data_IF_975008709068
#
_entry.id   IF_975008709068
#
_cell.length_a   1.000
_cell.length_b   1.000
_cell.length_c   1.000
_cell.angle_alpha   90.00
_cell.angle_beta   90.00
_cell.angle_gamma   90.00
#
_symmetry.space_group_name_H-M   'P 1'
#
loop_
_entity.id
_entity.type
_entity.pdbx_description
1 polymer ?
#
# COMPACT_ATOMS: atom_id res chain seq x y z
N UNK A 1 -9.37 15.48 -12.30
CA UNK A 1 -8.55 13.99 -12.23
C UNK A 1 -6.85 14.40 -12.91
N UNK A 2 -7.06 15.42 -14.81
CA UNK A 2 -6.33 15.83 -14.98
C UNK A 2 -5.07 16.54 -14.65
N UNK A 3 -5.40 17.81 -13.77
CA UNK A 3 -4.68 18.93 -12.59
C UNK A 3 -3.61 17.97 -11.86
N UNK A 4 -4.14 16.90 -11.04
CA UNK A 4 -3.63 15.88 -10.44
C UNK A 4 -2.67 15.22 -11.07
N UNK A 5 -2.98 15.06 -12.22
CA UNK A 5 -1.95 13.66 -13.05
C UNK A 5 -0.90 14.98 -13.39
N UNK A 6 -1.25 15.88 -13.71
CA UNK A 6 0.05 17.16 -14.37
C UNK A 6 1.01 17.43 -13.61
N UNK A 7 0.29 17.69 -12.39
CA UNK A 7 0.96 18.42 -10.80
C UNK A 7 2.34 17.85 -10.89
N UNK A 8 3.81 18.26 -10.67
CA UNK A 8 4.65 17.38 -10.55
C UNK A 8 5.30 17.57 -8.79
N UNK A 9 4.41 18.33 -8.36
CA UNK A 9 5.03 19.20 -6.53
C UNK A 9 4.34 18.06 -6.07
N UNK A 10 5.02 16.94 -5.14
CA UNK A 10 4.23 16.43 -4.26
C UNK A 10 3.19 17.38 -3.19
N UNK A 11 3.56 17.74 -2.43
CA UNK A 11 2.30 18.83 -1.58
C UNK A 11 1.51 19.37 -2.21
N UNK A 12 1.48 19.85 -3.45
CA UNK A 12 0.11 20.52 -4.47
C UNK A 12 -0.56 19.34 -4.97
N UNK A 13 0.11 17.97 -5.42
CA UNK A 13 -0.50 17.01 -5.20
C UNK A 13 -1.72 16.09 -4.63
N UNK A 14 -0.81 16.21 -3.28
CA UNK A 14 -1.46 15.59 -2.51
C UNK A 14 -3.16 16.54 -2.62
N UNK A 15 -2.94 17.80 -1.82
CA UNK A 15 -3.85 18.86 -1.60
C UNK A 15 -4.93 18.57 -2.68
N UNK A 16 -5.17 18.54 -3.78
CA UNK A 16 -5.90 17.73 -4.95
C UNK A 16 -6.40 16.96 -4.87
N UNK A 17 -5.49 15.69 -4.24
CA UNK A 17 -6.23 14.42 -4.17
C UNK A 17 -7.11 14.00 -2.99
N UNK A 18 -6.58 15.23 -2.19
CA UNK A 18 -7.32 14.82 -0.62
C UNK A 18 -8.65 15.59 -0.99
N UNK A 19 -9.03 16.63 -1.62
CA UNK A 19 -10.18 17.55 -2.07
C UNK A 19 -11.05 16.53 -2.93
N UNK A 20 -10.35 15.26 -3.95
CA UNK A 20 -11.44 14.33 -4.73
C UNK A 20 -11.31 13.56 -3.56
N UNK A 21 -10.89 12.54 -2.47
CA UNK A 21 -11.46 11.87 -1.80
C UNK A 21 -12.66 12.61 -1.02
N UNK A 22 -12.77 13.68 -0.90
CA UNK A 22 -13.45 14.49 0.59
C UNK A 22 -14.51 14.48 -0.51
N UNK A 23 -14.83 14.55 -2.10
CA UNK A 23 -16.19 14.77 -2.89
C UNK A 23 -16.86 13.26 -3.03
N UNK A 24 -15.86 12.20 -3.05
CA UNK A 24 -16.36 11.29 -3.07
C UNK A 24 -17.02 10.44 -2.00
N UNK A 25 -16.80 11.56 -0.40
CA UNK A 25 -17.49 10.91 0.52
C UNK A 25 -19.07 12.06 0.84
N UNK A 26 -18.60 13.37 0.35
CA UNK A 26 -19.57 14.55 0.26
C UNK A 26 -20.79 14.04 -0.63
N UNK A 27 -20.22 13.45 -1.72
CA UNK A 27 -21.49 13.09 -2.91
C UNK A 27 -21.64 11.59 -2.88
N UNK A 28 -21.32 11.40 -2.16
CA UNK A 28 -21.66 9.08 -1.74
C UNK A 28 -21.90 8.83 -2.88
N UNK A 29 -20.29 8.98 -3.68
CA UNK A 29 -20.48 8.21 -5.28
C UNK A 29 -19.99 6.84 -4.80
N UNK A 30 -19.83 6.16 -3.87
CA UNK A 30 -20.12 4.57 -3.23
C UNK A 30 -19.89 4.72 -2.13
N UNK A 31 -20.12 3.11 -1.48
CA UNK A 31 -19.85 3.14 -0.17
C UNK A 31 -18.95 1.96 -0.07
N UNK A 32 -17.70 2.36 0.38
CA UNK A 32 -16.47 1.73 0.28
C UNK A 32 -16.88 0.95 1.90
N UNK A 33 -16.55 -0.15 1.78
CA UNK A 33 -16.98 -1.19 2.82
C UNK A 33 -15.50 -1.64 3.72
N UNK A 34 -14.51 -2.06 3.16
CA UNK A 34 -13.41 -2.25 3.43
C UNK A 34 -12.60 -2.27 2.50
N UNK A 35 -11.22 -2.53 2.69
CA UNK A 35 -9.79 -2.87 1.78
C UNK A 35 -9.35 -4.07 2.27
N UNK A 36 -9.67 -4.94 1.49
CA UNK A 36 -8.89 -6.63 1.59
C UNK A 36 -7.62 -6.23 1.93
N UNK A 37 -7.54 -7.32 3.34
CA UNK A 37 -6.61 -7.69 3.69
C UNK A 37 -6.10 -9.61 3.19
N UNK A 38 -4.34 -9.02 2.99
CA UNK A 38 -3.82 -10.58 2.23
C UNK A 38 -3.20 -10.99 3.38
N UNK A 39 -3.25 -12.46 3.76
CA UNK A 39 -3.01 -13.23 4.67
C UNK A 39 -1.94 -13.61 3.97
N UNK A 40 -0.63 -14.17 4.46
CA UNK A 40 0.67 -15.09 3.88
C UNK A 40 1.32 -15.56 5.36
N UNK A 41 1.02 -16.99 5.09
CA UNK A 41 1.91 -17.88 6.47
C UNK A 41 3.39 -18.61 5.67
N UNK A 42 4.29 -18.35 6.81
CA UNK A 42 5.58 -18.57 6.32
C UNK A 42 6.05 -18.95 7.23
N UNK A 43 6.96 -20.32 6.62
CA UNK A 43 7.77 -21.37 7.50
C UNK A 43 8.28 -20.32 8.80
N UNK A 44 8.30 -20.56 10.53
CA UNK A 44 9.36 -20.09 11.37
C UNK A 44 10.81 -20.11 10.89
N UNK A 45 11.20 -20.83 10.50
CA UNK A 45 12.59 -20.47 10.00
C UNK A 45 12.72 -19.09 8.98
N UNK A 46 11.47 -19.08 8.24
CA UNK A 46 11.68 -17.63 7.33
C UNK A 46 11.65 -16.42 8.06
N UNK A 47 12.73 -15.03 7.25
CA UNK A 47 12.87 -13.77 8.46
C UNK A 47 12.69 -13.13 7.20
N UNK A 48 12.80 -11.84 7.17
CA UNK A 48 12.76 -10.03 6.60
C UNK A 48 11.51 -10.32 5.37
N UNK A 49 10.62 -10.67 6.12
CA UNK A 49 9.38 -10.38 5.40
C UNK A 49 9.00 -8.85 5.75
N UNK A 50 8.92 -7.96 5.00
CA UNK A 50 8.02 -6.76 5.36
C UNK A 50 6.88 -6.43 4.50
N UNK A 51 5.35 -6.49 5.38
CA UNK A 51 4.12 -6.47 4.88
C UNK A 51 3.87 -4.73 4.32
N UNK A 52 3.64 -4.35 2.99
CA UNK A 52 3.26 -3.23 2.88
C UNK A 52 1.46 -3.59 1.83
N UNK A 53 1.00 -2.80 2.20
CA UNK A 53 -0.04 -2.73 1.51
C UNK A 53 -0.65 -2.19 0.64
N UNK A 54 0.21 -1.85 0.26
CA UNK A 54 0.55 -1.29 -1.41
C UNK A 54 0.90 -1.53 -2.46
N UNK A 55 1.76 -2.83 -1.99
CA UNK A 55 2.27 -3.61 -2.99
C UNK A 55 1.45 -5.10 -3.63
N UNK A 56 1.50 -5.78 -4.61
CA UNK A 56 1.10 -6.84 -4.71
C UNK A 56 2.42 -7.64 -4.43
N UNK A 57 2.04 -9.02 -4.08
CA UNK A 57 3.18 -9.91 -4.10
C UNK A 57 4.26 -10.29 -4.87
N UNK A 58 4.04 -9.57 -5.81
CA UNK A 58 5.02 -9.56 -6.72
C UNK A 58 6.43 -8.33 -6.88
N UNK A 59 5.85 -7.34 -5.60
CA UNK A 59 6.48 -6.24 -4.98
C UNK A 59 7.04 -6.64 -3.81
N UNK A 60 6.31 -7.36 -3.14
CA UNK A 60 6.91 -8.11 -1.65
C UNK A 60 8.52 -8.19 -1.80
N UNK A 61 9.56 -7.95 -0.81
CA UNK A 61 10.87 -7.46 -1.00
C UNK A 61 11.45 -9.04 -1.01
N UNK A 62 11.23 -10.07 -1.60
CA UNK A 62 11.72 -11.15 -1.67
C UNK A 62 13.41 -11.17 -1.94
N UNK A 63 13.84 -10.38 -2.08
CA UNK A 63 15.31 -9.96 -2.02
C UNK A 63 16.06 -10.11 -0.38
N UNK A 64 14.37 -9.77 0.53
CA UNK A 64 14.62 -9.78 1.78
C UNK A 64 14.84 -10.66 2.71
N UNK A 65 13.97 -11.67 2.12
CA UNK A 65 13.45 -12.95 2.60
C UNK A 65 14.62 -13.74 2.88
N UNK A 66 15.29 -13.76 3.91
CA UNK A 66 15.95 -14.80 4.43
C UNK A 66 15.62 -16.07 5.37
N UNK A 67 16.80 -17.23 4.82
CA UNK A 67 16.73 -18.34 6.29
C UNK A 67 17.09 -17.59 7.20
N UNK A 68 16.23 -18.15 8.53
CA UNK A 68 17.19 -17.73 9.98
C UNK A 68 18.31 -18.72 10.40
N UNK A 69 19.65 -17.72 10.30
CA UNK A 69 20.50 -18.71 11.23
C UNK A 69 20.65 -18.73 12.59
N UNK A 70 20.70 -20.22 12.82
CA UNK A 70 20.29 -20.17 14.53
C UNK A 70 22.00 -19.76 14.81
N UNK A 71 21.66 -18.66 16.18
CA UNK A 71 22.65 -18.84 16.84
C UNK A 71 23.82 -19.56 17.41
N UNK A 72 25.06 -19.83 16.95
CA UNK A 72 26.28 -21.12 16.77
C UNK A 72 26.58 -20.67 18.39
#
# INVERSE_FOLDING_TARGET
>A
CETGIATVEPAKREEIYTRLQHLWFEEAIGIPLYQQINIRAYRDWIDGYVPNAMLTDAWEDLKRIVKKIPPG
#
